data_IF_877475040522
#
_entry.id   IF_877475040522
#
_cell.length_a   1.000
_cell.length_b   1.000
_cell.length_c   1.000
_cell.angle_alpha   90.00
_cell.angle_beta   90.00
_cell.angle_gamma   90.00
#
_symmetry.space_group_name_H-M   'P 1'
#
loop_
_entity.id
_entity.type
_entity.pdbx_description
1 polymer ?
#
# COMPACT_ATOMS: atom_id res chain seq x y z
N UNK A 1 72.67 -70.85 -36.47
CA UNK A 1 71.48 -71.02 -35.40
C UNK A 1 71.87 -69.15 -35.05
N UNK A 2 70.61 -68.30 -35.59
CA UNK A 2 70.30 -67.25 -35.06
C UNK A 2 69.53 -66.65 -33.72
N UNK A 3 70.09 -65.95 -32.74
CA UNK A 3 69.27 -65.60 -31.68
C UNK A 3 68.89 -64.04 -31.83
N UNK A 4 67.87 -63.67 -31.91
CA UNK A 4 67.84 -62.42 -31.94
C UNK A 4 68.07 -61.80 -30.79
N UNK A 5 68.13 -60.69 -30.33
CA UNK A 5 68.03 -59.71 -28.92
C UNK A 5 66.58 -58.84 -29.29
N UNK A 6 65.73 -59.12 -28.69
CA UNK A 6 64.26 -57.64 -28.35
C UNK A 6 65.02 -56.92 -27.43
N UNK A 7 65.03 -56.15 -27.98
CA UNK A 7 65.30 -54.87 -26.72
C UNK A 7 63.75 -54.03 -26.91
N UNK A 8 63.69 -54.23 -25.49
CA UNK A 8 62.43 -53.85 -24.60
C UNK A 8 62.30 -51.62 -24.83
N UNK A 9 62.14 -51.10 -25.45
CA UNK A 9 61.67 -49.69 -24.97
C UNK A 9 60.79 -49.13 -23.95
N UNK A 10 61.09 -48.87 -22.63
CA UNK A 10 60.30 -48.74 -21.98
C UNK A 10 59.98 -47.16 -21.90
N UNK A 11 58.61 -46.91 -22.33
CA UNK A 11 58.21 -45.58 -22.67
C UNK A 11 57.61 -45.04 -21.22
N UNK A 12 58.36 -44.33 -20.78
CA UNK A 12 58.07 -43.51 -19.43
C UNK A 12 57.07 -42.63 -19.46
N UNK A 13 56.03 -42.44 -19.05
CA UNK A 13 54.68 -41.61 -19.44
C UNK A 13 54.62 -41.02 -18.28
N UNK A 14 55.18 -39.76 -18.97
CA UNK A 14 54.63 -38.16 -17.60
C UNK A 14 53.37 -38.30 -17.51
N UNK A 15 52.51 -38.53 -16.53
CA UNK A 15 51.52 -37.60 -16.38
C UNK A 15 51.78 -36.50 -15.86
N UNK A 16 51.14 -35.39 -17.03
CA UNK A 16 50.76 -34.28 -16.17
C UNK A 16 49.82 -33.90 -16.09
N UNK A 17 49.44 -34.20 -14.41
CA UNK A 17 48.29 -33.66 -14.14
C UNK A 17 47.79 -32.34 -13.80
N UNK A 18 47.22 -32.16 -14.56
CA UNK A 18 46.50 -30.60 -15.29
C UNK A 18 45.18 -30.12 -14.26
N UNK A 19 45.54 -30.17 -12.69
CA UNK A 19 44.62 -29.36 -12.12
C UNK A 19 43.66 -28.69 -12.45
N UNK A 20 42.53 -28.92 -13.06
CA UNK A 20 41.16 -28.14 -13.04
C UNK A 20 41.01 -27.62 -11.94
N UNK A 21 41.31 -26.63 -11.69
CA UNK A 21 40.47 -25.58 -10.66
C UNK A 21 38.50 -25.18 -11.34
N UNK A 22 38.14 -25.98 -10.77
CA UNK A 22 36.83 -25.66 -10.60
C UNK A 22 36.63 -24.17 -9.94
N UNK A 23 36.29 -23.68 -11.59
CA UNK A 23 36.29 -22.39 -10.80
C UNK A 23 34.96 -22.67 -9.88
N UNK A 24 34.77 -22.74 -8.74
CA UNK A 24 32.93 -22.29 -7.52
C UNK A 24 33.07 -20.97 -8.11
N UNK A 25 32.59 -20.57 -8.81
CA UNK A 25 32.31 -19.10 -8.87
C UNK A 25 31.17 -18.83 -7.23
N UNK A 26 32.03 -18.23 -6.84
CA UNK A 26 31.30 -17.59 -5.69
C UNK A 26 29.75 -16.52 -6.14
N UNK A 27 29.04 -17.09 -5.82
CA UNK A 27 27.37 -17.02 -5.86
C UNK A 27 27.55 -15.49 -5.20
N UNK A 28 28.15 -15.34 -4.03
CA UNK A 28 28.19 -14.22 -2.73
C UNK A 28 28.88 -13.04 -2.87
N UNK A 29 28.96 -12.81 -4.69
CA UNK A 29 29.53 -11.53 -4.64
C UNK A 29 28.43 -10.94 -5.32
N UNK A 30 27.41 -10.45 -5.44
CA UNK A 30 26.05 -9.68 -6.13
C UNK A 30 25.38 -8.97 -4.67
N UNK A 31 25.31 -9.08 -3.68
CA UNK A 31 24.26 -8.69 -2.55
C UNK A 31 24.82 -6.97 -2.39
N UNK A 32 25.85 -6.61 -2.92
CA UNK A 32 25.73 -5.41 -2.30
C UNK A 32 25.82 -4.41 -3.59
N UNK A 33 25.33 -4.45 -4.92
CA UNK A 33 25.15 -3.11 -5.90
C UNK A 33 24.10 -2.71 -6.16
N UNK A 34 24.11 -1.46 -5.97
CA UNK A 34 23.74 -0.42 -5.88
C UNK A 34 22.15 -0.72 -6.81
N UNK A 35 20.93 -0.44 -5.94
CA UNK A 35 19.55 -1.24 -7.04
C UNK A 35 18.16 0.24 -6.08
N UNK A 36 17.78 0.25 -7.28
CA UNK A 36 16.73 1.17 -6.92
C UNK A 36 15.30 0.25 -7.18
N UNK A 37 14.58 0.37 -6.16
CA UNK A 37 13.53 0.06 -6.11
C UNK A 37 11.81 1.18 -6.26
N UNK A 38 11.73 0.99 -7.64
CA UNK A 38 10.72 2.26 -7.95
C UNK A 38 8.89 1.56 -7.47
N UNK A 39 8.45 2.41 -6.33
CA UNK A 39 7.34 1.80 -6.03
C UNK A 39 6.24 3.37 -6.25
N UNK A 40 5.24 2.41 -7.03
CA UNK A 40 4.14 4.18 -7.25
C UNK A 40 2.93 3.59 -6.73
N UNK A 41 2.17 4.28 -6.93
CA UNK A 41 0.44 4.66 -6.41
C UNK A 41 -0.41 4.70 -5.57
N UNK A 42 -0.89 4.39 -4.65
CA UNK A 42 -1.74 4.48 -3.48
C UNK A 42 -1.30 5.41 -2.62
N UNK A 43 -1.77 6.73 -2.40
CA UNK A 43 -1.20 7.79 -1.36
C UNK A 43 -1.84 7.71 -0.17
N UNK A 44 -2.53 6.58 0.45
CA UNK A 44 -3.13 6.36 1.39
C UNK A 44 -1.95 5.28 1.87
N UNK A 45 -1.37 4.78 1.11
CA UNK A 45 -0.10 3.19 1.27
C UNK A 45 1.20 3.89 1.49
N UNK A 46 1.30 4.91 0.68
CA UNK A 46 2.56 5.91 0.95
C UNK A 46 3.69 6.51 2.45
N UNK A 47 2.41 6.66 3.21
CA UNK A 47 3.02 6.54 4.78
C UNK A 47 3.59 5.24 5.50
N UNK A 48 2.87 4.28 4.91
CA UNK A 48 3.29 2.99 5.84
C UNK A 48 4.13 2.95 4.89
N UNK A 49 4.35 2.70 3.47
CA UNK A 49 5.45 2.36 2.60
C UNK A 49 6.64 2.74 2.69
N UNK A 50 6.70 4.37 3.12
CA UNK A 50 8.03 5.42 3.59
C UNK A 50 8.58 5.26 4.82
N UNK A 51 7.67 4.37 6.08
CA UNK A 51 8.14 3.91 7.48
C UNK A 51 9.12 2.56 6.92
N UNK A 52 8.37 1.51 6.17
CA UNK A 52 9.13 0.21 5.55
C UNK A 52 10.09 0.69 4.73
N UNK A 53 10.50 1.34 4.21
CA UNK A 53 11.55 1.62 3.16
C UNK A 53 12.81 2.18 3.87
N UNK A 54 12.22 2.95 5.26
CA UNK A 54 12.96 3.66 5.92
C UNK A 54 13.80 2.64 7.05
N UNK A 55 13.35 1.63 7.29
CA UNK A 55 13.70 0.69 8.17
C UNK A 55 14.06 -0.21 6.88
N UNK A 56 13.99 -0.52 5.97
CA UNK A 56 14.74 -1.86 5.33
C UNK A 56 16.27 -1.49 4.80
N UNK A 57 15.86 0.31 4.47
CA UNK A 57 17.12 0.78 4.09
C UNK A 57 18.27 0.82 4.66
N UNK A 58 17.92 0.95 6.77
CA UNK A 58 19.13 0.73 6.98
C UNK A 58 19.47 -0.62 7.76
N UNK A 59 18.79 -1.79 6.71
CA UNK A 59 19.74 -3.28 7.20
C UNK A 59 19.64 -3.36 5.79
N UNK A 60 19.93 -2.42 4.22
CA UNK A 60 19.88 -2.79 3.31
C UNK A 60 21.04 -1.52 2.56
N UNK A 61 21.84 -0.69 2.90
CA UNK A 61 22.20 0.37 2.40
C UNK A 61 22.05 0.56 1.21
N UNK A 62 22.57 -0.30 0.07
CA UNK A 62 22.97 -0.23 -1.16
C UNK A 62 21.31 -0.57 -1.96
N UNK A 63 20.47 -0.73 -0.80
CA UNK A 63 18.80 -0.61 -1.72
C UNK A 63 18.59 1.09 -1.70
N UNK A 64 18.41 1.70 -2.37
CA UNK A 64 17.36 2.96 -2.49
C UNK A 64 15.57 2.61 -3.16
N UNK A 65 14.78 2.85 -1.93
CA UNK A 65 13.61 2.99 -2.17
C UNK A 65 12.94 4.37 -2.64
N UNK A 66 12.38 4.54 -3.78
CA UNK A 66 11.45 5.55 -4.24
C UNK A 66 10.15 5.54 -4.62
N UNK A 67 9.61 6.36 -3.77
CA UNK A 67 8.23 6.20 -3.39
C UNK A 67 7.42 7.11 -3.92
N UNK A 68 6.32 7.13 -5.00
CA UNK A 68 5.60 8.05 -5.69
C UNK A 68 3.96 7.77 -5.43
N UNK A 69 2.97 8.76 -4.80
CA UNK A 69 2.02 8.54 -4.50
C UNK A 69 1.10 9.36 -5.91
N UNK A 70 0.69 8.29 -6.64
CA UNK A 70 0.06 8.45 -7.62
C UNK A 70 -1.38 8.31 -7.96
N UNK A 71 -2.16 7.31 -7.03
CA UNK A 71 -3.02 6.86 -6.87
C UNK A 71 -3.61 5.39 -6.83
N UNK A 72 -4.39 4.58 -6.32
CA UNK A 72 -4.30 2.98 -6.86
C UNK A 72 -4.21 2.82 -7.75
N UNK A 73 -5.38 3.25 -8.86
CA UNK A 73 -5.27 2.95 -10.30
C UNK A 73 -4.00 3.28 -10.92
N UNK A 74 -3.53 4.23 -10.49
CA UNK A 74 -1.97 4.41 -11.43
C UNK A 74 -0.71 3.66 -10.93
N UNK A 75 -1.15 2.96 -9.51
CA UNK A 75 0.14 2.03 -9.00
C UNK A 75 -0.44 0.58 -9.87
N UNK A 76 -1.70 0.19 -10.03
CA UNK A 76 -2.24 -0.64 -10.43
C UNK A 76 -2.15 -1.09 -11.83
N UNK A 77 -1.84 0.26 -12.91
CA UNK A 77 -1.89 0.35 -14.36
C UNK A 77 -0.43 0.27 -14.51
N UNK A 78 0.12 0.89 -13.13
CA UNK A 78 2.13 0.67 -14.11
C UNK A 78 2.94 -0.56 -12.76
N UNK A 79 2.37 -1.38 -12.42
CA UNK A 79 2.98 -2.60 -11.52
C UNK A 79 3.40 -3.90 -12.56
N UNK A 80 4.67 -3.81 -12.50
CA UNK A 80 5.74 -4.63 -12.98
C UNK A 80 6.25 -4.26 -14.61
N UNK A 81 5.88 -2.53 -14.32
CA UNK A 81 6.54 -1.58 -15.55
C UNK A 81 7.59 -0.95 -14.90
N UNK A 82 6.36 0.36 -14.74
CA UNK A 82 7.30 1.90 -14.38
C UNK A 82 7.64 1.51 -12.68
N UNK A 83 6.45 1.44 -12.22
CA UNK A 83 7.13 0.35 -11.08
C UNK A 83 7.21 -1.29 -10.61
N UNK A 84 8.42 -1.42 -10.32
CA UNK A 84 8.51 -2.35 -9.72
C UNK A 84 7.80 -3.23 -8.55
N UNK A 85 7.17 -2.17 -8.14
CA UNK A 85 6.03 -2.68 -6.94
C UNK A 85 4.89 -1.02 -6.75
N UNK A 86 3.78 -1.57 -7.44
CA UNK A 86 1.87 -0.87 -7.48
C UNK A 86 1.71 -1.05 -6.13
N UNK A 87 0.59 0.51 -5.60
CA UNK A 87 0.20 0.42 -4.56
C UNK A 87 -0.76 -0.02 -4.75
N UNK A 88 -1.85 -0.51 -3.86
CA UNK A 88 -3.19 -0.25 -3.79
C UNK A 88 -3.73 -0.57 -2.79
N UNK A 89 -5.28 0.52 -2.56
CA UNK A 89 -6.07 0.75 -1.62
C UNK A 89 -7.50 0.14 -1.31
N UNK A 90 -7.52 -0.49 -2.54
CA UNK A 90 -8.56 -1.40 -2.30
C UNK A 90 -8.14 -2.59 -3.39
N UNK A 91 -9.54 -3.73 -3.01
CA UNK A 91 -8.91 -4.96 -4.21
C UNK A 91 -9.33 -4.49 -5.25
N UNK A 92 -8.30 -5.67 -6.30
CA UNK A 92 -8.38 -5.29 -7.69
C UNK A 92 -10.21 -5.48 -8.56
N UNK A 93 -10.75 -4.67 -9.63
CA UNK A 93 -11.60 -5.35 -9.87
C UNK A 93 -11.67 -6.64 -11.09
N UNK A 94 -12.34 -7.14 -11.21
CA UNK A 94 -12.41 -8.31 -11.90
C UNK A 94 -11.58 -7.88 -13.36
N UNK A 95 -11.36 -7.20 -13.87
CA UNK A 95 -10.84 -6.50 -15.48
C UNK A 95 -9.29 -6.52 -14.67
N UNK A 96 -9.53 -5.94 -13.87
CA UNK A 96 -7.18 -5.80 -13.11
C UNK A 96 -7.00 -6.79 -12.62
N UNK A 97 -7.64 -8.53 -12.33
CA UNK A 97 -7.05 -9.35 -12.12
C UNK A 97 -7.16 -10.27 -13.19
N UNK A 98 -8.07 -10.09 -14.04
CA UNK A 98 -7.32 -10.60 -15.31
C UNK A 98 -6.05 -10.12 -16.10
N UNK A 99 -4.78 -9.25 -15.53
CA UNK A 99 -3.83 -8.93 -15.81
C UNK A 99 -2.72 -9.68 -15.26
N UNK A 100 -2.91 -10.52 -14.50
CA UNK A 100 -1.70 -11.59 -13.96
C UNK A 100 -0.86 -10.64 -12.74
N UNK A 101 -1.07 -9.89 -12.30
CA UNK A 101 -0.34 -9.43 -11.45
C UNK A 101 -0.47 -10.13 -9.73
N UNK A 102 0.96 -10.55 -9.39
CA UNK A 102 1.15 -11.10 -7.90
C UNK A 102 0.66 -9.67 -6.88
N UNK A 103 -0.56 -10.34 -6.39
CA UNK A 103 -1.04 -9.50 -5.32
C UNK A 103 -0.65 -9.88 -3.91
N UNK A 104 0.10 -9.07 -2.60
CA UNK A 104 0.73 -9.34 -1.46
C UNK A 104 -0.12 -7.92 -0.36
N UNK A 105 -1.44 -8.69 0.14
CA UNK A 105 -1.87 -7.78 1.30
C UNK A 105 -0.41 -7.87 2.39
N UNK A 106 0.02 -6.45 2.73
CA UNK A 106 0.54 -5.69 3.49
C UNK A 106 0.26 -4.85 4.60
N UNK A 107 -1.02 -4.92 4.92
CA UNK A 107 -1.84 -4.09 6.06
C UNK A 107 -3.47 -4.58 5.78
N UNK A 108 -4.13 -4.32 6.74
CA UNK A 108 -5.35 -3.84 6.55
C UNK A 108 -5.58 -2.34 6.96
N UNK A 109 -6.33 -1.43 6.35
CA UNK A 109 -6.83 -0.35 7.30
C UNK A 109 -8.07 0.37 7.12
N UNK A 110 -8.58 0.79 8.18
CA UNK A 110 -9.73 1.22 8.50
C UNK A 110 -9.88 2.48 7.48
N UNK A 111 -10.90 3.21 6.85
CA UNK A 111 -11.06 4.53 6.51
C UNK A 111 -12.18 5.25 7.60
N UNK A 112 -11.38 6.33 7.86
CA UNK A 112 -11.76 6.98 9.21
C UNK A 112 -12.60 7.92 7.94
N UNK A 113 -14.13 8.16 8.66
CA UNK A 113 -14.64 9.45 8.48
C UNK A 113 -14.36 10.85 8.90
N UNK A 114 -13.91 11.99 8.48
CA UNK A 114 -13.49 13.03 9.40
C UNK A 114 -14.36 14.35 9.16
N UNK A 115 -14.10 15.31 10.05
CA UNK A 115 -14.54 16.77 10.13
C UNK A 115 -13.45 17.59 10.64
N UNK A 116 -13.78 18.67 10.37
CA UNK A 116 -12.84 20.08 10.86
C UNK A 116 -13.05 19.46 12.83
N UNK A 117 -12.29 20.39 13.09
CA UNK A 117 -11.91 20.02 14.86
C UNK A 117 -12.71 20.61 15.09
N UNK A 118 -13.36 22.03 14.85
CA UNK A 118 -14.31 22.64 15.37
C UNK A 118 -15.57 21.86 14.89
N UNK A 119 -16.24 20.80 13.89
CA UNK A 119 -17.38 20.54 14.01
C UNK A 119 -17.77 19.70 15.17
N UNK A 120 -19.13 20.12 16.11
CA UNK A 120 -19.94 19.64 17.00
C UNK A 120 -19.98 17.99 16.58
N UNK A 121 -20.58 17.24 15.57
CA UNK A 121 -20.44 16.29 14.91
C UNK A 121 -19.47 15.34 15.52
N UNK A 122 -19.87 14.21 16.07
CA UNK A 122 -19.36 13.32 16.74
C UNK A 122 -19.68 11.70 15.92
N UNK A 123 -20.69 11.39 15.38
CA UNK A 123 -21.59 10.40 15.55
C UNK A 123 -22.25 10.71 13.85
N UNK A 124 -22.03 9.70 12.81
CA UNK A 124 -23.17 9.58 11.77
C UNK A 124 -23.15 7.86 11.75
N UNK A 125 -24.41 7.73 11.25
CA UNK A 125 -24.90 6.58 10.46
C UNK A 125 -24.60 6.62 9.35
N UNK A 126 -24.15 5.16 8.84
CA UNK A 126 -23.71 4.52 7.62
C UNK A 126 -24.67 5.13 6.25
N UNK A 127 -25.59 5.04 6.75
CA UNK A 127 -27.17 5.92 5.97
C UNK A 127 -26.43 7.16 5.67
N UNK A 128 -26.67 8.23 7.15
CA UNK A 128 -26.36 9.27 6.91
C UNK A 128 -24.89 9.26 6.27
N UNK A 129 -24.11 8.73 6.36
CA UNK A 129 -23.00 9.29 5.31
C UNK A 129 -23.23 8.83 3.89
N UNK A 130 -23.76 8.07 3.09
CA UNK A 130 -24.35 7.52 2.32
C UNK A 130 -25.02 8.82 1.48
N UNK A 131 -25.91 9.50 2.59
CA UNK A 131 -27.03 10.56 1.89
C UNK A 131 -26.33 11.38 1.85
N UNK A 132 -24.95 11.44 2.81
CA UNK A 132 -24.30 12.83 2.61
C UNK A 132 -23.69 12.87 1.12
N UNK A 133 -22.93 12.06 0.90
CA UNK A 133 -22.04 11.95 -0.09
C UNK A 133 -22.88 11.55 -1.84
N UNK A 134 -24.72 11.07 -1.91
CA UNK A 134 -25.40 11.28 -2.75
C UNK A 134 -25.92 12.57 -2.60
N UNK A 135 -25.91 13.66 -2.02
CA UNK A 135 -26.38 15.05 -1.87
C UNK A 135 -27.75 15.20 -1.29
N UNK A 136 -28.42 13.80 -0.84
CA UNK A 136 -29.68 13.84 0.14
C UNK A 136 -29.31 14.63 1.24
N UNK A 137 -28.63 14.87 2.02
CA UNK A 137 -28.82 15.79 3.15
C UNK A 137 -27.62 16.79 2.68
N UNK A 138 -27.94 18.01 3.21
CA UNK A 138 -26.97 18.98 2.03
C UNK A 138 -26.45 19.46 3.16
N UNK A 139 -27.39 19.72 4.70
CA UNK A 139 -27.31 20.75 5.47
C UNK A 139 -26.61 19.80 6.82
N UNK A 140 -25.55 20.25 7.50
CA UNK A 140 -25.51 19.83 9.31
C UNK A 140 -26.57 19.64 9.84
N UNK A 141 -27.67 20.60 9.77
CA UNK A 141 -28.96 20.44 10.71
C UNK A 141 -29.70 19.23 10.52
N UNK A 142 -29.74 18.60 9.28
CA UNK A 142 -30.27 17.31 9.00
C UNK A 142 -29.69 16.02 10.03
N UNK A 143 -28.66 16.26 10.25
CA UNK A 143 -27.60 15.39 11.03
C UNK A 143 -27.30 15.44 12.44
N UNK A 144 -26.81 16.49 12.69
CA UNK A 144 -26.56 17.64 13.71
C UNK A 144 -26.91 17.02 15.36
N UNK A 145 -28.59 17.25 15.62
CA UNK A 145 -29.35 17.14 16.42
C UNK A 145 -29.65 18.79 17.03
N UNK A 146 -29.73 19.74 15.70
CA UNK A 146 -29.27 20.74 16.14
C UNK A 146 -28.14 22.05 16.57
N UNK A 147 -26.75 20.75 16.93
CA UNK A 147 -25.84 21.24 17.34
C UNK A 147 -25.12 22.19 15.95
N UNK A 148 -25.07 22.40 14.92
CA UNK A 148 -24.70 22.62 13.83
C UNK A 148 -25.55 22.93 12.72
N UNK A 149 -25.28 24.02 12.33
CA UNK A 149 -26.46 24.25 10.91
C UNK A 149 -25.16 24.60 9.95
N UNK A 150 -25.66 24.84 8.18
CA UNK A 150 -24.85 25.43 7.34
C UNK A 150 -24.39 24.21 6.21
N UNK A 151 -24.58 24.63 4.86
CA UNK A 151 -24.35 23.75 4.10
C UNK A 151 -23.05 22.32 3.77
N UNK A 152 -22.73 21.38 3.83
CA UNK A 152 -22.03 20.34 3.76
C UNK A 152 -21.45 20.73 3.23
N UNK A 153 -19.97 20.86 3.04
CA UNK A 153 -18.94 20.50 1.88
C UNK A 153 -18.27 19.43 1.98
N UNK A 154 -19.19 18.80 0.97
CA UNK A 154 -18.49 17.25 0.59
C UNK A 154 -17.21 17.31 0.03
N UNK A 155 -16.01 16.82 0.75
CA UNK A 155 -14.60 16.38 0.32
C UNK A 155 -14.80 14.86 0.06
N UNK A 156 -13.79 14.43 -1.23
CA UNK A 156 -14.01 13.15 -1.99
C UNK A 156 -12.71 13.28 -2.65
N UNK A 157 -12.20 11.94 -3.55
CA UNK A 157 -11.10 11.68 -3.96
C UNK A 157 -11.56 11.78 -5.20
N UNK A 158 -10.27 11.53 -5.98
CA UNK A 158 -10.55 11.42 -7.64
C UNK A 158 -10.57 10.21 -8.21
N UNK A 159 -10.98 9.95 -9.20
CA UNK A 159 -11.68 8.91 -9.61
C UNK A 159 -10.85 7.51 -9.58
N UNK A 160 -9.68 7.95 -9.96
CA UNK A 160 -8.21 6.73 -9.77
C UNK A 160 -8.43 5.87 -8.49
N UNK A 161 -8.31 7.32 -7.04
CA UNK A 161 -8.08 6.55 -5.71
C UNK A 161 -9.11 5.68 -5.44
N UNK A 162 -7.82 4.46 -5.11
CA UNK A 162 -8.82 3.41 -4.59
C UNK A 162 -9.63 3.74 -2.68
N UNK A 163 -8.92 4.81 -2.27
CA UNK A 163 -9.35 4.96 -1.36
C UNK A 163 -11.38 5.56 -1.09
N UNK A 164 -11.11 6.31 -2.51
CA UNK A 164 -12.66 6.33 -2.71
C UNK A 164 -13.64 5.12 -3.75
N UNK A 165 -13.36 4.41 -4.51
CA UNK A 165 -13.72 3.06 -4.91
C UNK A 165 -14.16 2.20 -3.64
N UNK A 166 -12.90 2.15 -2.22
CA UNK A 166 -13.17 1.43 -1.44
C UNK A 166 -14.43 1.85 -0.69
N UNK A 167 -14.45 3.03 -0.36
CA UNK A 167 -14.94 3.77 0.26
C UNK A 167 -16.77 4.00 0.06
N UNK A 168 -17.06 4.32 -1.17
CA UNK A 168 -17.84 4.36 -2.51
C UNK A 168 -18.55 2.83 -1.92
N UNK A 169 -18.18 1.78 -1.98
CA UNK A 169 -18.57 0.40 -2.00
C UNK A 169 -18.64 0.00 -0.51
N UNK A 170 -17.98 0.23 0.23
CA UNK A 170 -18.57 -0.40 1.89
C UNK A 170 -19.78 0.95 2.26
N UNK A 171 -19.84 1.76 2.00
CA UNK A 171 -20.82 2.94 2.01
C UNK A 171 -21.68 2.69 1.34
N UNK A 172 -21.78 1.94 0.24
CA UNK A 172 -23.09 1.73 -0.82
C UNK A 172 -23.52 2.48 -1.22
N UNK A 173 -22.85 3.50 -2.02
CA UNK A 173 -22.84 4.72 -3.20
C UNK A 173 -22.01 4.67 -4.79
N UNK A 174 -21.31 3.55 -4.52
CA UNK A 174 -20.45 3.24 -5.91
C UNK A 174 -20.57 4.19 -7.25
N UNK A 175 -20.27 4.58 -7.74
CA UNK A 175 -20.82 5.96 -9.23
C UNK A 175 -21.71 6.62 -8.18
N UNK A 176 -22.10 7.26 -7.75
CA UNK A 176 -23.25 7.99 -7.20
C UNK A 176 -22.39 9.29 -6.33
N UNK A 177 -21.87 9.46 -6.30
CA UNK A 177 -21.01 10.54 -5.52
C UNK A 177 -21.48 11.90 -6.25
N UNK A 178 -21.95 12.80 -5.67
CA UNK A 178 -22.75 14.04 -5.25
C UNK A 178 -21.99 15.40 -6.50
N UNK A 179 -22.83 15.61 -7.53
CA UNK A 179 -22.04 16.18 -8.17
C UNK A 179 -21.76 17.50 -8.07
N UNK A 180 -20.39 18.08 -8.01
CA UNK A 180 -20.17 19.72 -7.41
C UNK A 180 -19.01 18.84 -5.92
N UNK A 181 -19.25 17.68 -5.49
CA UNK A 181 -18.69 17.48 -4.59
C UNK A 181 -16.73 18.07 -4.88
N UNK A 182 -16.47 18.39 -3.97
CA UNK A 182 -14.55 19.33 -4.22
C UNK A 182 -13.89 17.92 -4.08
N UNK A 183 -13.14 17.35 -5.43
CA UNK A 183 -12.39 16.23 -5.39
C UNK A 183 -10.89 16.80 -5.31
N UNK A 184 -10.32 15.75 -4.74
CA UNK A 184 -8.41 16.27 -3.84
C UNK A 184 -8.32 14.83 -4.48
N UNK A 185 -6.99 14.92 -4.91
CA UNK A 185 -6.18 14.11 -5.79
C UNK A 185 -4.89 13.41 -4.48
N UNK A 186 -4.90 13.72 -3.57
CA UNK A 186 -4.57 12.99 -2.36
C UNK A 186 -4.75 12.93 -0.95
N UNK A 187 -4.59 11.90 0.03
CA UNK A 187 -4.60 12.06 1.35
C UNK A 187 -4.38 13.10 1.66
N UNK A 188 -3.07 13.53 1.71
CA UNK A 188 -2.72 15.32 2.21
C UNK A 188 -3.74 16.30 2.17
N UNK A 189 -4.10 16.39 0.22
CA UNK A 189 -5.34 17.38 0.16
C UNK A 189 -6.22 17.06 0.72
N UNK A 190 -6.88 15.84 0.78
CA UNK A 190 -8.06 15.71 1.85
C UNK A 190 -8.12 16.57 2.87
N UNK A 191 -7.37 15.87 3.69
CA UNK A 191 -6.48 16.67 5.19
C UNK A 191 -7.02 18.34 5.24
N UNK A 192 -5.91 18.57 4.07
CA UNK A 192 -5.56 20.40 3.92
C UNK A 192 -7.02 21.21 3.63
N UNK A 193 -7.89 20.21 3.08
CA UNK A 193 -9.36 20.89 3.02
C UNK A 193 -10.03 20.53 4.05
N UNK A 194 -10.25 19.87 4.62
CA UNK A 194 -11.08 19.42 6.26
C UNK A 194 -10.44 20.88 7.39
N UNK A 195 -9.33 20.59 7.26
CA UNK A 195 -8.65 22.26 8.31
C UNK A 195 -8.83 22.96 8.08
N UNK A 196 -9.18 23.54 6.61
CA UNK A 196 -9.47 25.41 6.25
C UNK A 196 -10.78 25.32 6.09
N UNK A 197 -11.89 24.23 6.34
CA UNK A 197 -13.07 24.07 6.09
C UNK A 197 -13.94 23.51 7.11
N UNK A 198 -14.73 24.94 8.10
CA UNK A 198 -15.65 23.79 9.34
C UNK A 198 -16.73 23.29 9.09
N UNK A 199 -17.15 23.73 7.94
CA UNK A 199 -18.43 22.92 7.24
C UNK A 199 -18.10 21.49 6.33
N UNK A 200 -16.83 20.93 6.63
CA UNK A 200 -16.37 20.07 5.45
C UNK A 200 -16.44 18.49 6.31
N UNK A 201 -16.94 17.98 5.42
CA UNK A 201 -16.55 16.10 5.89
C UNK A 201 -15.86 15.55 4.36
N UNK A 202 -15.00 14.29 5.16
CA UNK A 202 -14.08 13.89 4.12
C UNK A 202 -13.60 12.25 4.37
N UNK A 203 -12.93 11.63 4.29
CA UNK A 203 -12.49 10.54 4.84
C UNK A 203 -11.27 9.93 4.44
N UNK A 204 -10.58 9.61 5.00
CA UNK A 204 -9.17 9.05 4.89
C UNK A 204 -8.77 8.18 5.70
N UNK A 205 -7.44 6.88 5.13
CA UNK A 205 -6.56 6.48 5.79
C UNK A 205 -6.99 6.81 7.22
N UNK A 206 -7.28 5.58 8.26
CA UNK A 206 -7.04 5.57 9.46
C UNK A 206 -5.71 5.84 10.52
N UNK A 207 -4.20 5.25 9.92
CA UNK A 207 -3.32 5.54 10.13
C UNK A 207 -2.89 7.05 9.41
N UNK A 208 -3.48 7.62 9.01
CA UNK A 208 -2.97 9.19 8.56
C UNK A 208 -3.91 10.19 9.52
N UNK A 209 -4.99 10.05 10.63
CA UNK A 209 -5.54 10.48 11.17
C UNK A 209 -4.30 11.17 12.19
N UNK A 210 -4.59 12.65 12.47
CA UNK A 210 -3.79 13.41 13.32
C UNK A 210 -4.62 13.83 14.19
N UNK A 211 -4.01 15.04 14.75
CA UNK A 211 -4.48 15.94 16.08
C UNK A 211 -4.94 17.13 15.36
N UNK A 212 -4.92 17.58 13.64
CA UNK A 212 -5.62 18.59 13.03
C UNK A 212 -6.95 18.53 12.63
N UNK A 213 -7.43 17.03 12.50
CA UNK A 213 -8.61 17.04 12.17
C UNK A 213 -9.46 15.97 13.17
N UNK A 214 -10.80 15.90 13.09
CA UNK A 214 -11.08 15.32 13.93
C UNK A 214 -11.96 13.74 12.77
N UNK A 215 -11.73 12.80 13.58
CA UNK A 215 -12.40 11.37 13.10
C UNK A 215 -14.02 11.29 13.77
N UNK A 216 -14.45 10.96 13.61
CA UNK A 216 -15.97 10.90 14.23
C UNK A 216 -16.35 9.57 14.03
N UNK A 217 -17.41 8.89 14.57
CA UNK A 217 -17.80 7.50 14.76
C UNK A 217 -19.04 7.47 13.77
N UNK A 218 -18.89 5.77 13.38
CA UNK A 218 -19.76 5.62 12.18
C UNK A 218 -21.03 4.74 12.91
N UNK A 219 -22.13 4.73 13.16
CA UNK A 219 -23.23 3.87 13.72
C UNK A 219 -22.66 4.02 15.08
N UNK A 220 -22.31 4.49 15.96
CA UNK A 220 -21.59 5.18 17.02
C UNK A 220 -20.74 3.82 17.38
N UNK A 221 -19.58 3.22 17.08
CA UNK A 221 -18.25 2.77 16.63
C UNK A 221 -17.28 3.60 16.29
N UNK A 222 -16.71 4.30 16.69
CA UNK A 222 -15.42 4.61 16.73
C UNK A 222 -14.42 4.22 15.87
N UNK A 223 -13.48 4.91 14.55
CA UNK A 223 -12.80 4.60 13.94
C UNK A 223 -11.54 4.12 14.26
N UNK A 224 -11.15 3.25 14.99
CA UNK A 224 -9.69 2.70 15.51
C UNK A 224 -9.70 1.41 15.80
N UNK A 225 -8.40 1.21 15.34
CA UNK A 225 -7.38 -0.29 15.18
C UNK A 225 -8.08 -1.84 15.82
N UNK A 226 -8.39 -1.61 16.54
CA UNK A 226 -9.41 -2.45 17.63
C UNK A 226 -10.73 -2.40 17.43
N UNK A 227 -11.42 -1.92 16.67
CA UNK A 227 -12.81 -1.86 16.58
C UNK A 227 -12.87 -2.54 15.13
N UNK A 228 -11.69 -1.87 13.96
CA UNK A 228 -11.27 -2.91 12.66
C UNK A 228 -10.97 -3.83 12.85
N UNK A 229 -10.09 -4.68 13.86
CA UNK A 229 -9.50 -5.54 13.98
C UNK A 229 -10.68 -7.01 14.72
N UNK A 230 -11.54 -6.59 15.50
CA UNK A 230 -12.88 -7.02 16.22
C UNK A 230 -14.26 -6.78 15.49
N UNK A 231 -13.63 -6.53 13.72
CA UNK A 231 -14.86 -6.47 13.13
C UNK A 231 -16.13 -5.33 13.25
N UNK A 232 -16.24 -4.59 14.22
CA UNK A 232 -17.20 -4.09 14.48
C UNK A 232 -17.35 -2.50 13.71
N UNK A 233 -16.04 -1.93 13.48
CA UNK A 233 -15.83 -0.81 12.28
C UNK A 233 -15.72 -1.35 11.33
N UNK A 234 -16.85 -1.20 10.58
CA UNK A 234 -17.02 -1.80 9.06
C UNK A 234 -16.30 -1.32 7.77
N UNK A 235 -16.07 0.18 8.04
CA UNK A 235 -15.21 0.93 6.98
C UNK A 235 -13.79 0.26 7.01
N UNK A 236 -13.40 -1.19 6.15
CA UNK A 236 -11.92 -1.40 6.35
C UNK A 236 -11.87 -2.32 4.95
N UNK A 237 -10.13 -1.99 4.44
CA UNK A 237 -10.08 -2.34 3.29
C UNK A 237 -8.51 -2.92 3.67
N UNK A 238 -7.84 -3.85 3.15
CA UNK A 238 -6.60 -4.11 2.52
C UNK A 238 -5.60 -3.23 1.60
N UNK A 239 -4.44 -3.08 2.31
CA UNK A 239 -3.09 -2.32 1.50
C UNK A 239 -2.63 -3.54 1.18
N UNK A 240 -2.52 -3.49 0.14
CA UNK A 240 -2.02 -4.03 -1.50
C UNK A 240 -0.57 -3.29 -2.25
N UNK A 241 0.29 -4.41 -2.20
CA UNK A 241 1.13 -4.45 -3.11
C UNK A 241 1.41 -5.23 -4.59
N UNK A 242 1.21 -4.65 -5.51
CA UNK A 242 1.30 -5.94 -6.83
C UNK A 242 2.62 -5.35 -7.26
N UNK A 243 2.58 -6.77 -8.19
CA UNK A 243 4.01 -6.89 -8.84
C UNK A 243 3.87 -7.55 -10.50
N UNK A 244 4.75 -7.33 -11.25
CA UNK A 244 5.00 -9.00 -11.93
C UNK A 244 5.44 -9.87 -12.01
N UNK A 245 5.19 -10.89 -12.52
CA UNK A 245 6.07 -12.35 -12.46
C UNK A 245 7.64 -12.17 -12.33
N UNK A 246 8.61 -11.25 -12.84
CA UNK A 246 9.67 -11.07 -13.42
C UNK A 246 10.32 -10.34 -12.29
N UNK A 247 10.50 -10.66 -10.83
CA UNK A 247 10.96 -9.36 -10.29
C UNK A 247 12.57 -10.04 -10.10
N UNK A 248 13.50 -8.64 -9.56
CA UNK A 248 14.49 -8.81 -9.16
C UNK A 248 15.08 -9.45 -7.64
N UNK A 249 15.65 -9.96 -7.68
CA UNK A 249 15.73 -10.18 -5.96
C UNK A 249 15.51 -9.64 -4.76
N UNK A 250 16.43 -8.21 -5.15
CA UNK A 250 16.34 -7.18 -4.32
C UNK A 250 14.62 -6.56 -3.89
N UNK A 251 13.56 -6.56 -5.05
CA UNK A 251 12.39 -6.58 -5.03
C UNK A 251 11.63 -7.40 -4.14
N UNK A 252 12.05 -8.62 -4.58
CA UNK A 252 11.61 -10.06 -4.04
C UNK A 252 11.57 -10.36 -2.03
N UNK A 253 13.07 -9.96 -1.76
CA UNK A 253 13.43 -9.38 -0.68
C UNK A 253 12.66 -8.81 0.10
N UNK A 254 12.70 -7.25 -0.61
CA UNK A 254 11.76 -6.24 0.27
C UNK A 254 10.43 -6.55 0.65
N UNK A 255 9.80 -7.03 -0.28
CA UNK A 255 8.29 -8.00 -0.08
C UNK A 255 8.56 -8.83 0.69
N UNK A 256 9.50 -9.56 0.65
CA UNK A 256 9.22 -10.70 1.64
C UNK A 256 9.22 -10.36 3.48
N UNK A 257 10.41 -8.77 3.35
CA UNK A 257 10.90 -8.69 4.75
C UNK A 257 9.53 -7.41 5.38
N UNK A 258 8.51 -7.03 4.58
CA UNK A 258 7.54 -6.72 5.12
C UNK A 258 6.74 -7.47 5.45
N UNK A 259 6.52 -8.46 4.28
CA UNK A 259 5.86 -9.50 5.81
C UNK A 259 6.18 -10.58 6.62
N UNK A 260 7.68 -9.91 6.98
CA UNK A 260 8.27 -10.46 8.01
C UNK A 260 7.49 -10.34 9.17
N UNK A 261 7.91 -10.59 10.08
CA UNK A 261 7.76 -10.42 11.64
C UNK A 261 8.15 -8.82 12.34
N UNK A 262 9.61 -8.60 11.76
CA UNK A 262 10.10 -7.33 11.57
C UNK A 262 9.01 -6.09 10.99
N UNK A 263 9.11 -6.80 9.87
CA UNK A 263 8.59 -5.74 8.82
C UNK A 263 6.63 -5.60 9.13
N UNK A 264 5.90 -6.31 9.71
CA UNK A 264 5.17 -6.42 10.55
C UNK A 264 4.40 -5.69 11.80
N UNK A 265 6.26 -5.47 12.77
CA UNK A 265 5.79 -5.25 13.91
C UNK A 265 5.91 -3.81 13.20
N UNK A 266 6.46 -2.87 12.25
CA UNK A 266 6.59 -1.66 11.85
C UNK A 266 4.61 -1.14 11.37
N UNK A 267 3.94 -2.33 10.90
CA UNK A 267 3.20 -1.98 10.20
C UNK A 267 1.87 -2.08 11.90
N UNK A 268 2.26 -3.05 12.63
CA UNK A 268 1.46 -2.15 13.98
C UNK A 268 1.59 -1.19 14.56
N UNK A 269 2.69 -0.49 14.23
CA UNK A 269 2.42 1.25 15.11
C UNK A 269 1.47 1.78 14.84
N UNK A 270 0.66 1.79 13.66
CA UNK A 270 -0.81 2.79 13.08
C UNK A 270 -1.56 1.95 12.34
N UNK A 271 -1.24 1.09 11.40
CA UNK A 271 -2.01 -0.21 11.00
C UNK A 271 -2.27 -1.60 10.93
N UNK A 272 -3.41 -2.67 10.74
CA UNK A 272 -3.39 -3.64 11.32
C UNK A 272 -2.47 -4.72 10.13
N UNK A 273 -1.70 -5.34 11.23
CA UNK A 273 -0.76 -6.28 10.43
C UNK A 273 -1.48 -7.55 10.34
N UNK A 274 -1.42 -8.12 9.10
CA UNK A 274 -1.67 -9.58 8.20
C UNK A 274 -0.96 -10.76 9.21
N UNK A 275 0.18 -10.59 9.81
CA UNK A 275 0.56 -12.21 10.71
C UNK A 275 0.98 -11.26 12.33
#
# INVERSE_FOLDING_TARGET
MKIKFIVVLLAVLVLTGACIKAASGNAESRTNEPYTIEVGGSTSVTPLMELLAEEYQKLKPHIKVNINGTGSGDGINNAGGLYQIGMSSRELTPAEQGRGLMENIIAIDGIAVIVNRDNPVTNLTLLQIRDIYTGVITDWSQVSGGAKRGRIAVVSREEGSGTRGAFEELVGFQGRLLAGANESTSTGAIKAGIVQNPDAIGYISLGSVDDTIKSISVGGVAASTANVVNGTYKIARPFIVLTGNNLHAETTAFIQWILSAEGQAIVRRSWISVS
#
